data_IF_084347449189
#
_entry.id   IF_084347449189
#
_cell.length_a   1.000
_cell.length_b   1.000
_cell.length_c   1.000
_cell.angle_alpha   90.00
_cell.angle_beta   90.00
_cell.angle_gamma   90.00
#
_symmetry.space_group_name_H-M   'P 1'
#
loop_
_entity.id
_entity.type
_entity.pdbx_description
1 polymer ?
#
# COMPACT_ATOMS: atom_id res chain seq x y z
N UNK A 1 8.32 -0.83 6.99
CA UNK A 1 7.33 -1.17 6.56
C UNK A 1 6.19 -1.71 7.05
N UNK A 2 5.60 -2.27 8.46
CA UNK A 2 4.35 -1.83 8.98
C UNK A 2 3.99 -0.83 9.24
N UNK A 3 4.52 0.14 9.99
CA UNK A 3 3.71 1.24 9.95
C UNK A 3 2.63 2.10 8.88
N UNK A 4 3.75 1.88 7.55
CA UNK A 4 3.44 2.71 5.95
C UNK A 4 1.66 1.55 5.72
N UNK A 5 1.63 0.31 6.03
CA UNK A 5 0.58 -0.80 6.02
C UNK A 5 -0.42 -0.15 6.77
N UNK A 6 0.03 -0.23 7.64
CA UNK A 6 -1.20 0.11 9.09
C UNK A 6 -1.85 1.98 8.32
N UNK A 7 -1.05 2.77 8.10
CA UNK A 7 -1.05 4.25 7.83
C UNK A 7 -2.07 4.27 6.39
N UNK A 8 -1.52 3.42 5.61
CA UNK A 8 -2.14 3.03 4.18
C UNK A 8 -3.15 2.44 4.54
N UNK A 9 -3.72 1.38 4.98
CA UNK A 9 -4.79 0.79 5.52
C UNK A 9 -6.38 1.51 6.64
N UNK A 10 -5.21 2.71 7.17
CA UNK A 10 -6.32 3.55 7.67
C UNK A 10 -6.50 4.44 7.17
N UNK A 11 -6.07 4.88 5.97
CA UNK A 11 -6.57 6.27 5.09
C UNK A 11 -7.61 5.49 4.17
N UNK A 12 -7.53 4.22 3.83
CA UNK A 12 -8.25 3.52 2.57
C UNK A 12 -9.69 3.03 3.50
N UNK A 13 -9.65 3.29 5.17
CA UNK A 13 -10.75 2.83 5.41
C UNK A 13 -12.02 4.15 6.08
N UNK A 14 -10.77 5.13 5.98
CA UNK A 14 -11.63 6.59 6.10
C UNK A 14 -12.36 6.69 5.04
N UNK A 15 -11.32 7.11 3.69
CA UNK A 15 -11.81 7.05 2.60
C UNK A 15 -13.48 6.21 2.19
N UNK A 16 -13.11 5.35 2.33
CA UNK A 16 -14.35 3.94 2.03
C UNK A 16 -15.28 4.51 2.91
N UNK A 17 -15.16 4.92 4.26
CA UNK A 17 -16.40 5.63 4.73
C UNK A 17 -17.14 6.70 4.32
N UNK A 18 -16.13 7.60 4.39
CA UNK A 18 -16.18 8.63 3.29
C UNK A 18 -17.14 9.24 2.21
N UNK A 19 -16.89 7.79 1.34
CA UNK A 19 -17.57 7.68 -0.04
C UNK A 19 -18.63 7.02 0.69
N UNK A 20 -19.26 6.33 1.45
CA UNK A 20 -20.30 5.86 1.47
C UNK A 20 -21.40 7.10 1.82
N UNK A 21 -21.25 8.53 2.66
CA UNK A 21 -21.96 8.97 2.92
C UNK A 21 -22.08 10.31 2.14
N UNK A 22 -21.27 9.70 0.77
CA UNK A 22 -21.03 10.77 -0.54
C UNK A 22 -20.15 12.30 0.06
N UNK A 23 -19.31 11.82 0.18
CA UNK A 23 -18.20 13.04 0.85
C UNK A 23 -17.16 12.65 0.64
N UNK A 24 -16.61 12.13 -0.23
CA UNK A 24 -15.27 11.63 -0.55
C UNK A 24 -15.05 12.56 -1.98
N UNK A 25 -13.92 13.22 -1.99
CA UNK A 25 -13.90 13.69 -3.04
C UNK A 25 -12.06 13.22 -4.31
N UNK A 26 -12.42 13.14 -5.57
CA UNK A 26 -11.70 12.49 -6.41
C UNK A 26 -10.08 13.10 -5.74
N UNK A 27 -9.55 14.41 -4.87
CA UNK A 27 -8.41 14.39 -5.04
C UNK A 27 -8.20 13.49 -3.91
N UNK A 28 -8.76 13.34 -2.48
CA UNK A 28 -8.22 12.85 -1.58
C UNK A 28 -8.04 11.12 -2.47
N UNK A 29 -9.22 10.51 -3.47
CA UNK A 29 -8.73 8.55 -3.90
C UNK A 29 -7.32 9.16 -4.44
N UNK A 30 -6.94 10.25 -5.24
CA UNK A 30 -5.52 10.13 -5.73
C UNK A 30 -4.44 10.55 -4.95
N UNK A 31 -4.25 10.86 -3.60
CA UNK A 31 -3.24 11.02 -2.84
C UNK A 31 -2.93 9.96 -1.86
N UNK A 32 -4.04 8.86 -1.92
CA UNK A 32 -3.92 7.57 -1.48
C UNK A 32 -3.90 6.33 -1.93
N UNK A 33 -4.02 6.15 -3.60
CA UNK A 33 -3.46 5.54 -4.46
C UNK A 33 -2.18 6.02 -4.78
N UNK A 34 -1.68 7.31 -5.01
CA UNK A 34 0.19 7.60 -4.86
C UNK A 34 0.36 7.28 -3.96
N UNK A 35 -0.08 7.60 -2.90
CA UNK A 35 0.97 6.74 -1.29
C UNK A 35 0.87 5.28 -1.41
N UNK A 36 -0.11 4.25 -1.54
CA UNK A 36 -0.09 3.72 -1.31
C UNK A 36 0.61 1.97 -2.08
N UNK A 37 0.41 3.05 -3.57
CA UNK A 37 1.23 1.86 -4.53
C UNK A 37 2.66 2.62 -4.46
N UNK A 38 3.24 3.44 -3.84
CA UNK A 38 4.57 4.10 -3.82
C UNK A 38 5.48 3.42 -2.79
N UNK A 39 4.71 3.14 -1.42
CA UNK A 39 5.27 2.57 -0.44
C UNK A 39 4.78 0.89 -0.62
N UNK A 40 3.82 0.36 -1.40
CA UNK A 40 3.53 -1.25 -1.46
C UNK A 40 4.74 -1.44 -2.28
N UNK A 41 5.16 -0.60 -3.45
CA UNK A 41 6.37 -0.90 -4.24
C UNK A 41 7.57 -1.20 -3.46
N UNK A 42 7.95 0.35 -2.66
CA UNK A 42 8.98 0.33 -2.05
C UNK A 42 9.24 -0.94 -0.94
N UNK A 43 8.17 -1.71 -0.34
CA UNK A 43 7.90 -2.58 0.44
C UNK A 43 8.50 -3.81 0.12
N UNK A 44 7.81 -4.23 -1.03
CA UNK A 44 7.69 -5.11 -2.06
C UNK A 44 9.68 -5.52 -2.12
N UNK A 45 10.14 -4.70 -2.33
CA UNK A 45 11.82 -4.35 -2.64
C UNK A 45 12.24 -4.56 -1.83
N UNK A 46 12.02 -3.89 -0.63
CA UNK A 46 12.81 -4.53 0.55
C UNK A 46 12.31 -6.23 1.04
N UNK A 47 11.15 -6.11 1.00
CA UNK A 47 10.89 -8.08 1.18
C UNK A 47 11.84 -8.89 0.35
N UNK A 48 11.89 -8.60 -0.81
CA UNK A 48 12.68 -9.66 -1.37
C UNK A 48 14.21 -9.50 -1.54
N UNK A 49 14.73 -8.37 -0.98
CA UNK A 49 16.15 -7.95 -0.31
C UNK A 49 16.48 -8.84 0.71
N UNK A 50 15.96 -8.90 1.50
CA UNK A 50 15.61 -9.71 2.87
C UNK A 50 15.96 -11.45 2.31
N UNK A 51 15.37 -11.73 1.59
CA UNK A 51 15.20 -13.04 1.40
C UNK A 51 16.33 -13.34 0.32
N UNK A 52 16.95 -12.01 0.00
CA UNK A 52 18.38 -12.50 -1.17
C UNK A 52 17.97 -13.23 -2.32
N UNK A 53 18.98 -14.41 -2.61
CA UNK A 53 18.71 -14.89 -3.67
C UNK A 53 17.74 -16.02 -3.93
N UNK A 54 16.92 -15.99 -2.55
CA UNK A 54 15.87 -16.84 -2.75
C UNK A 54 14.57 -15.91 -3.26
N UNK A 55 14.50 -14.39 -2.82
CA UNK A 55 13.99 -13.27 -3.46
C UNK A 55 13.54 -13.20 -5.15
N UNK A 56 14.61 -13.74 -5.59
CA UNK A 56 14.25 -14.18 -7.46
C UNK A 56 13.96 -15.62 -8.04
N UNK A 57 13.66 -16.20 -7.11
CA UNK A 57 12.96 -17.71 -7.07
C UNK A 57 11.15 -17.65 -7.24
N UNK A 58 10.68 -17.91 -8.37
CA UNK A 58 8.91 -18.10 -8.86
C UNK A 58 8.50 -18.65 -7.82
N UNK A 59 9.00 -19.68 -6.49
CA UNK A 59 8.92 -20.19 -4.96
C UNK A 59 7.66 -19.08 -4.06
N UNK A 60 8.56 -17.86 -4.44
CA UNK A 60 8.32 -16.97 -3.47
C UNK A 60 7.64 -15.61 -4.21
N UNK A 61 6.21 -15.38 -3.59
CA UNK A 61 5.68 -14.27 -4.21
C UNK A 61 5.61 -12.95 -3.73
N UNK A 62 6.63 -12.60 -4.14
CA UNK A 62 7.32 -11.30 -3.74
C UNK A 62 7.77 -9.94 -4.55
#
# INVERSE_FOLDING_TARGET
>A
MLTEITIGLQACLRVGRLKDVNKATPEIISLIKRNSCGKSLDIARQCRDILGGNGISDEYHI
#
